data_IF_379744215708
#
_entry.id   IF_379744215708
#
_cell.length_a   1.000
_cell.length_b   1.000
_cell.length_c   1.000
_cell.angle_alpha   90.00
_cell.angle_beta   90.00
_cell.angle_gamma   90.00
#
_symmetry.space_group_name_H-M   'P 1'
#
loop_
_entity.id
_entity.type
_entity.pdbx_description
1 polymer ?
#
# COMPACT_ATOMS: atom_id res chain seq x y z
N UNK A 1 -12.40 26.21 6.40
CA UNK A 1 -11.85 25.17 4.79
C UNK A 1 -10.75 24.20 5.86
N UNK A 2 -10.17 24.56 6.62
CA UNK A 2 -9.09 23.95 7.08
C UNK A 2 -9.26 22.61 7.44
N UNK A 3 -10.40 21.77 8.22
CA UNK A 3 -10.58 21.14 8.60
C UNK A 3 -10.42 19.65 7.23
N UNK A 4 -10.90 20.22 6.61
CA UNK A 4 -11.29 19.22 5.10
C UNK A 4 -10.22 19.26 4.47
N UNK A 5 -9.37 20.03 4.45
CA UNK A 5 -7.95 19.82 3.92
C UNK A 5 -7.28 19.19 4.62
N UNK A 6 -7.36 19.08 6.21
CA UNK A 6 -6.47 18.22 6.84
C UNK A 6 -7.12 16.61 6.87
N UNK A 7 -8.51 16.39 7.06
CA UNK A 7 -9.10 15.11 6.52
C UNK A 7 -8.88 14.68 5.23
N UNK A 8 -8.64 15.83 4.20
CA UNK A 8 -8.26 15.07 2.58
C UNK A 8 -7.03 14.27 2.96
N UNK A 9 -6.06 15.21 3.54
CA UNK A 9 -4.61 14.58 3.85
C UNK A 9 -4.73 13.32 4.11
N UNK A 10 -5.00 13.20 5.26
CA UNK A 10 -5.24 12.22 6.21
C UNK A 10 -5.55 10.78 5.28
N UNK A 11 -7.32 10.91 5.18
CA UNK A 11 -7.71 10.06 4.42
C UNK A 11 -6.81 9.26 3.27
N UNK A 12 -6.75 10.32 2.69
CA UNK A 12 -5.83 10.10 1.55
C UNK A 12 -4.36 9.35 1.26
N UNK A 13 -3.79 9.19 2.87
CA UNK A 13 -2.06 8.65 3.13
C UNK A 13 -2.62 7.83 3.62
N UNK A 14 -3.79 7.26 4.62
CA UNK A 14 -4.35 6.10 4.94
C UNK A 14 -4.80 4.93 3.75
N UNK A 15 -5.35 5.57 2.95
CA UNK A 15 -6.29 5.02 1.62
C UNK A 15 -5.14 4.10 0.77
N UNK A 16 -3.84 5.29 0.43
CA UNK A 16 -2.32 4.81 0.04
C UNK A 16 -1.52 3.72 0.06
N UNK A 17 -1.59 3.77 1.92
CA UNK A 17 -1.38 2.68 2.97
C UNK A 17 -1.64 1.32 2.88
N UNK A 18 -3.11 1.86 3.06
CA UNK A 18 -4.05 0.62 3.03
C UNK A 18 -4.04 -0.23 1.39
N UNK A 19 -4.18 0.59 -0.10
CA UNK A 19 -3.47 -0.52 -1.23
C UNK A 19 -2.28 -0.57 -1.50
N UNK A 20 -1.29 -0.30 -0.41
CA UNK A 20 0.21 -0.48 -0.51
C UNK A 20 0.33 -1.78 -0.13
N UNK A 21 -0.66 -2.20 1.58
CA UNK A 21 -0.11 -3.62 1.71
C UNK A 21 -0.65 -4.66 1.02
N UNK A 22 -1.63 -4.38 0.78
CA UNK A 22 -3.14 -5.57 0.47
C UNK A 22 -2.77 -5.93 -0.94
N UNK A 23 -2.85 -4.66 -2.06
CA UNK A 23 -2.06 -5.33 -3.21
C UNK A 23 -0.76 -4.85 -3.81
N UNK A 24 0.22 -4.86 -2.72
CA UNK A 24 1.42 -5.20 -3.38
C UNK A 24 1.56 -6.21 -4.08
N UNK A 25 2.39 -6.83 -4.91
CA UNK A 25 3.41 -7.61 -5.73
C UNK A 25 3.01 -8.87 -4.30
N UNK A 26 2.91 -9.97 -4.76
CA UNK A 26 3.12 -11.17 -3.44
C UNK A 26 4.75 -11.47 -4.08
N UNK A 27 5.01 -12.42 -3.03
CA UNK A 27 6.73 -12.13 -2.88
C UNK A 27 6.80 -13.34 -3.88
N UNK A 28 7.44 -13.98 -4.82
CA UNK A 28 7.84 -14.43 -5.55
C UNK A 28 8.69 -15.89 -4.75
N UNK A 29 8.38 -17.04 -4.62
CA UNK A 29 9.31 -17.37 -4.17
C UNK A 29 10.65 -18.00 -5.22
N UNK A 30 12.00 -17.94 -5.17
CA UNK A 30 12.47 -18.70 -5.73
C UNK A 30 13.09 -19.78 -5.90
N UNK A 31 12.20 -20.42 -6.26
CA UNK A 31 12.56 -22.03 -6.22
C UNK A 31 14.40 -22.44 -6.86
N UNK A 32 14.99 -22.42 -6.17
CA UNK A 32 16.53 -22.92 -7.28
C UNK A 32 16.41 -24.09 -7.40
N UNK A 33 15.89 -24.67 -8.89
CA UNK A 33 15.66 -26.14 -9.48
C UNK A 33 17.10 -26.72 -9.51
N UNK A 34 17.34 -27.63 -8.49
CA UNK A 34 18.43 -28.36 -8.26
C UNK A 34 18.59 -29.59 -9.49
N UNK A 35 19.26 -29.07 -10.03
CA UNK A 35 19.27 -30.09 -11.66
C UNK A 35 21.16 -30.30 -11.30
#
# INVERSE_FOLDING_TARGET
MEALVYTFLLVSTLGIIFFAIFFREPPKILTKKMK
#
